data_IF_531925809583
#
_entry.id   IF_531925809583
#
_cell.length_a   1.000
_cell.length_b   1.000
_cell.length_c   1.000
_cell.angle_alpha   90.00
_cell.angle_beta   90.00
_cell.angle_gamma   90.00
#
_symmetry.space_group_name_H-M   'P 1'
#
loop_
_entity.id
_entity.type
_entity.pdbx_description
1 polymer ?
#
# COMPACT_ATOMS: atom_id res chain seq x y z
N UNK A 1 0.92 -6.12 11.25
CA UNK A 1 0.05 -5.55 10.42
C UNK A 1 0.57 -6.01 8.39
N UNK A 2 -0.69 -6.11 7.73
CA UNK A 2 -0.73 -6.56 6.79
C UNK A 2 -0.23 -5.21 5.67
N UNK A 3 1.18 -4.93 5.84
CA UNK A 3 1.53 -4.21 4.77
C UNK A 3 2.26 -4.65 3.65
N UNK A 4 1.38 -4.56 2.50
CA UNK A 4 1.38 -5.64 1.34
C UNK A 4 2.00 -4.19 0.28
N UNK A 5 2.09 -3.12 0.45
CA UNK A 5 2.63 -2.31 -1.12
C UNK A 5 3.78 -2.50 -0.98
N UNK A 6 4.38 -3.07 -2.32
CA UNK A 6 5.18 -3.14 -3.27
C UNK A 6 5.67 -1.66 -3.37
N UNK A 7 6.80 -1.57 -3.16
CA UNK A 7 6.57 0.07 -3.62
C UNK A 7 8.13 0.63 -4.54
N UNK A 8 8.30 1.31 -5.22
CA UNK A 8 9.39 2.18 -5.74
C UNK A 8 9.20 2.96 -5.24
N UNK A 9 10.14 3.18 -3.62
CA UNK A 9 10.07 4.54 -3.45
C UNK A 9 11.36 5.60 -3.24
N UNK A 10 10.79 6.61 -3.66
CA UNK A 10 11.56 8.15 -3.84
C UNK A 10 12.16 8.50 -2.30
N UNK A 11 13.30 8.83 -2.25
CA UNK A 11 14.20 9.05 -0.78
C UNK A 11 14.11 10.10 -0.45
N UNK A 12 13.60 11.14 -1.00
CA UNK A 12 13.86 12.48 -0.76
C UNK A 12 13.17 12.92 0.54
N UNK A 13 12.08 12.50 0.97
CA UNK A 13 11.72 12.37 2.52
C UNK A 13 12.36 11.87 3.51
N UNK A 14 13.09 11.03 3.75
CA UNK A 14 13.99 10.19 4.04
C UNK A 14 15.25 10.90 4.17
N UNK A 15 16.06 11.31 3.18
CA UNK A 15 17.19 12.42 3.01
C UNK A 15 16.91 13.38 3.82
N UNK A 16 16.05 13.63 3.94
CA UNK A 16 15.54 14.85 4.84
C UNK A 16 15.00 14.65 6.56
N UNK A 17 14.40 13.36 6.18
CA UNK A 17 13.81 13.17 7.86
C UNK A 17 15.30 12.63 8.83
N UNK A 18 15.80 11.89 7.87
CA UNK A 18 16.85 10.92 8.88
C UNK A 18 18.14 11.11 7.64
N UNK A 19 19.10 12.07 7.73
CA UNK A 19 20.24 12.43 6.41
C UNK A 19 21.15 11.10 6.49
N UNK A 20 21.31 10.72 7.33
CA UNK A 20 21.95 9.44 7.66
C UNK A 20 21.24 7.72 7.49
N UNK A 21 20.42 7.68 7.26
CA UNK A 21 20.14 6.76 7.00
C UNK A 21 20.54 5.44 6.11
N UNK A 22 21.68 5.53 5.16
CA UNK A 22 22.65 4.59 4.69
C UNK A 22 23.41 4.36 5.55
N UNK A 23 23.68 4.61 6.86
CA UNK A 23 24.48 4.20 8.02
C UNK A 23 23.82 3.29 9.13
N UNK A 24 22.45 3.57 8.65
CA UNK A 24 21.47 2.94 9.91
C UNK A 24 21.02 1.38 9.53
N UNK A 25 21.59 0.78 8.84
CA UNK A 25 21.02 -0.69 7.97
C UNK A 25 19.75 -0.62 7.83
N UNK A 26 19.17 0.47 6.91
CA UNK A 26 17.92 1.02 6.82
C UNK A 26 17.60 -0.15 5.78
N UNK A 27 16.43 -1.00 5.22
CA UNK A 27 16.37 -1.66 3.87
C UNK A 27 15.90 -1.08 2.76
N UNK A 28 16.68 -0.21 2.72
CA UNK A 28 16.26 0.24 1.54
C UNK A 28 17.71 0.19 0.72
N UNK A 29 17.71 -0.63 0.06
CA UNK A 29 18.83 -0.92 -0.58
C UNK A 29 18.87 -1.17 -2.10
N UNK A 30 17.84 -1.95 -2.70
CA UNK A 30 17.76 -2.22 -4.11
C UNK A 30 17.66 -1.29 -5.01
N UNK A 31 18.23 -0.65 -5.41
CA UNK A 31 18.26 0.45 -6.36
C UNK A 31 17.71 0.12 -7.73
N UNK A 32 16.89 1.09 -8.41
CA UNK A 32 16.28 0.86 -9.61
C UNK A 32 17.53 1.25 -10.89
N UNK A 33 17.52 0.01 -11.42
CA UNK A 33 18.53 0.05 -12.96
C UNK A 33 18.25 0.46 -14.06
N UNK A 34 17.07 0.10 -14.14
CA UNK A 34 16.20 -0.78 -15.25
C UNK A 34 14.09 -0.04 -14.91
N UNK A 35 14.08 0.05 -16.05
CA UNK A 35 12.45 0.80 -16.13
C UNK A 35 12.17 0.30 -17.80
N UNK A 36 10.61 -0.21 -17.41
CA UNK A 36 10.25 -0.56 -18.16
C UNK A 36 8.39 0.07 -18.23
N UNK A 37 8.08 0.76 -19.68
CA UNK A 37 6.75 0.47 -19.52
C UNK A 37 6.04 0.20 -20.82
N UNK A 38 4.88 -1.29 -20.44
CA UNK A 38 4.38 -1.40 -21.45
C UNK A 38 3.00 -1.23 -21.73
N UNK A 39 2.14 -1.48 -23.13
CA UNK A 39 1.07 -1.84 -23.17
C UNK A 39 0.44 -2.72 -23.80
N UNK A 40 -0.08 -3.31 -23.18
CA UNK A 40 -0.47 -4.63 -23.34
C UNK A 40 -1.41 -5.29 -24.15
N UNK A 41 -1.86 -6.02 -25.50
CA UNK A 41 -3.02 -6.54 -25.97
C UNK A 41 -2.88 -8.42 -25.02
N UNK A 42 -4.24 -8.53 -25.48
CA UNK A 42 -4.14 -9.85 -24.80
C UNK A 42 -3.20 -11.08 -25.27
N UNK A 43 -2.61 -10.67 -26.38
CA UNK A 43 -1.13 -11.91 -27.14
C UNK A 43 -0.08 -11.25 -26.64
N UNK A 44 0.10 -9.52 -27.05
CA UNK A 44 1.30 -8.73 -27.35
C UNK A 44 1.47 -7.78 -26.39
N UNK A 45 2.71 -7.86 -26.15
CA UNK A 45 3.09 -6.32 -25.32
C UNK A 45 3.89 -5.28 -26.43
N UNK A 46 3.65 -4.14 -25.93
CA UNK A 46 4.14 -3.15 -26.73
C UNK A 46 5.15 -1.94 -25.44
N UNK A 47 6.53 -1.43 -26.24
CA UNK A 47 7.24 -1.44 -24.95
C UNK A 47 6.75 0.38 -25.23
N UNK A 48 6.24 1.34 -24.56
CA UNK A 48 6.35 2.74 -24.56
C UNK A 48 7.79 3.34 -24.44
N UNK A 49 8.51 4.12 -25.00
CA UNK A 49 9.79 4.74 -24.96
C UNK A 49 9.47 5.59 -23.44
N UNK A 50 10.08 5.57 -22.81
CA UNK A 50 10.35 6.17 -21.33
C UNK A 50 10.49 8.00 -21.10
N UNK A 51 10.87 8.43 -22.68
CA UNK A 51 10.99 9.90 -23.03
C UNK A 51 9.27 10.53 -22.77
N UNK A 52 8.33 9.26 -23.59
CA UNK A 52 7.20 10.09 -23.70
C UNK A 52 6.39 9.78 -22.53
N UNK A 53 7.08 9.27 -21.35
CA UNK A 53 6.51 8.89 -19.71
C UNK A 53 6.33 10.12 -19.21
N UNK A 54 5.31 10.72 -18.23
CA UNK A 54 5.60 12.16 -17.67
C UNK A 54 6.23 11.40 -16.64
N UNK A 55 7.04 12.65 -15.69
CA UNK A 55 8.01 12.57 -14.57
C UNK A 55 7.81 11.65 -13.46
N UNK A 56 6.31 11.85 -13.09
CA UNK A 56 5.84 10.87 -12.21
C UNK A 56 5.84 9.51 -12.60
N UNK A 57 6.21 8.66 -13.80
CA UNK A 57 6.31 7.25 -14.11
C UNK A 57 8.14 6.87 -14.44
N UNK A 58 8.78 8.03 -13.95
CA UNK A 58 10.20 8.09 -14.00
C UNK A 58 10.98 7.75 -12.80
N UNK A 59 11.63 6.45 -12.89
CA UNK A 59 11.95 5.96 -11.56
C UNK A 59 13.51 5.91 -11.36
N UNK A 60 14.29 6.98 -11.89
CA UNK A 60 15.53 7.08 -11.92
C UNK A 60 16.05 7.40 -10.35
N UNK A 61 17.45 6.80 -9.72
CA UNK A 61 17.13 7.04 -8.37
C UNK A 61 16.39 6.67 -6.91
N UNK A 62 15.23 6.19 -7.62
CA UNK A 62 14.21 5.49 -6.48
C UNK A 62 14.78 4.05 -6.37
N UNK A 63 14.56 3.50 -5.02
CA UNK A 63 14.47 1.90 -4.59
C UNK A 63 13.32 1.16 -5.08
N UNK A 64 13.52 -0.26 -5.16
CA UNK A 64 12.33 -0.80 -4.50
C UNK A 64 12.67 -1.23 -2.85
N UNK A 65 11.63 -1.45 -2.59
CA UNK A 65 11.31 -1.73 -0.86
C UNK A 65 10.37 -2.94 -0.61
N UNK A 66 10.47 -3.78 0.39
CA UNK A 66 9.68 -3.85 1.24
C UNK A 66 8.94 -2.95 2.18
N UNK A 67 7.47 -2.01 1.94
CA UNK A 67 7.33 -1.56 2.87
C UNK A 67 7.15 -2.16 4.50
N UNK A 68 6.82 -3.44 4.46
CA UNK A 68 6.79 -3.80 5.76
C UNK A 68 8.21 -4.25 6.97
N UNK A 69 9.31 -4.12 5.95
CA UNK A 69 10.75 -4.24 6.67
C UNK A 69 10.79 -2.47 6.64
N UNK A 70 10.26 -1.66 5.81
CA UNK A 70 10.75 -0.20 6.17
C UNK A 70 10.01 0.38 7.06
N UNK A 71 8.54 0.08 7.33
CA UNK A 71 7.79 0.55 8.48
C UNK A 71 7.98 -0.15 9.85
N UNK A 72 8.88 -1.35 9.59
CA UNK A 72 8.91 -2.35 11.12
C UNK A 72 10.45 -1.27 11.36
N UNK A 73 11.64 -0.88 10.67
CA UNK A 73 12.82 -0.52 11.07
C UNK A 73 12.67 1.27 11.38
N UNK A 74 11.42 1.68 10.72
CA UNK A 74 10.98 3.21 11.27
C UNK A 74 10.29 3.09 12.24
N UNK A 75 9.87 1.84 12.57
CA UNK A 75 9.29 1.92 13.95
C UNK A 75 10.14 2.06 15.19
N UNK A 76 11.24 0.79 14.89
CA UNK A 76 12.14 0.95 16.20
C UNK A 76 13.33 2.08 16.01
N UNK A 77 13.51 3.11 15.26
CA UNK A 77 14.04 4.22 14.85
C UNK A 77 13.25 5.10 15.93
N UNK A 78 11.93 5.02 15.51
CA UNK A 78 10.73 5.98 16.47
C UNK A 78 10.89 5.81 17.87
N UNK A 79 11.15 4.16 18.30
CA UNK A 79 11.07 4.09 19.48
C UNK A 79 12.21 4.47 20.10
N UNK A 80 13.51 4.02 19.47
CA UNK A 80 14.66 4.86 20.04
C UNK A 80 15.33 6.52 20.23
N UNK A 81 13.91 7.07 19.58
CA UNK A 81 13.88 8.51 19.88
C UNK A 81 12.35 8.82 21.18
N UNK A 82 12.25 8.05 21.87
CA UNK A 82 11.20 7.53 22.61
C UNK A 82 9.92 7.63 22.41
N UNK A 83 9.27 7.18 21.08
CA UNK A 83 7.86 7.46 20.78
C UNK A 83 7.51 6.32 21.16
N UNK A 84 6.25 6.39 21.64
CA UNK A 84 5.84 4.72 22.10
C UNK A 84 5.08 4.25 21.28
N UNK A 85 5.09 2.65 20.80
CA UNK A 85 4.18 2.48 19.67
C UNK A 85 3.82 0.64 20.65
N UNK A 86 2.33 1.04 20.25
CA UNK A 86 1.07 0.13 21.05
C UNK A 86 0.81 -0.83 19.87
N UNK A 87 0.93 -1.96 19.09
CA UNK A 87 0.52 -2.35 18.47
C UNK A 87 -0.46 -3.47 18.69
N UNK A 88 -1.65 -3.72 18.56
CA UNK A 88 -2.58 -4.72 18.86
C UNK A 88 -3.63 -3.85 19.80
N UNK A 89 -3.17 -2.32 20.07
CA UNK A 89 -4.47 -1.56 20.59
C UNK A 89 -4.31 -0.53 19.46
N UNK A 90 -6.09 -1.05 18.81
CA UNK A 90 -6.84 -0.49 18.02
C UNK A 90 -7.52 0.89 18.72
N UNK A 91 -7.53 2.18 18.05
CA UNK A 91 -8.33 2.97 18.68
C UNK A 91 -9.78 2.48 18.24
N UNK A 92 -11.29 3.11 19.31
CA UNK A 92 -11.94 2.28 19.20
C UNK A 92 -13.05 3.32 18.59
N UNK A 93 -12.85 4.76 19.42
CA UNK A 93 -13.59 5.92 19.51
C UNK A 93 -12.49 6.94 19.42
N UNK A 94 -12.96 8.68 19.14
CA UNK A 94 -12.96 9.82 19.62
C UNK A 94 -13.11 10.27 20.76
N UNK A 95 -12.51 10.85 21.79
CA UNK A 95 -12.84 11.37 22.58
C UNK A 95 -12.66 13.32 22.25
N UNK A 96 -13.59 13.61 23.10
CA UNK A 96 -14.11 15.27 22.38
C UNK A 96 -14.22 15.94 24.55
N UNK A 97 -13.86 17.00 23.96
CA UNK A 97 -14.26 18.06 25.43
C UNK A 97 -15.58 18.76 25.20
N UNK A 98 -16.15 19.67 26.00
CA UNK A 98 -16.98 19.83 26.31
C UNK A 98 -17.61 20.83 25.21
N UNK A 99 -16.16 21.64 24.26
CA UNK A 99 -16.31 22.16 23.12
C UNK A 99 -16.42 21.78 22.06
N UNK A 100 -16.54 20.08 21.94
CA UNK A 100 -16.32 19.36 20.52
C UNK A 100 -15.13 19.37 20.33
N UNK A 101 -14.09 19.79 20.99
CA UNK A 101 -12.54 19.47 20.15
C UNK A 101 -12.16 18.30 20.45
N UNK A 102 -10.94 17.53 19.54
CA UNK A 102 -11.01 16.03 20.09
C UNK A 102 -9.62 16.22 21.01
N UNK A 103 -9.78 15.97 21.81
CA UNK A 103 -8.44 15.91 23.04
C UNK A 103 -7.87 14.33 23.11
N UNK A 104 -8.54 13.55 22.06
CA UNK A 104 -7.72 12.01 22.03
C UNK A 104 -8.45 10.97 21.69
N UNK A 105 -8.10 9.89 21.58
CA UNK A 105 -8.67 8.73 21.60
C UNK A 105 -9.04 7.45 22.68
N UNK A 106 -9.85 6.87 22.54
CA UNK A 106 -10.28 5.73 23.23
C UNK A 106 -9.91 4.29 22.47
N UNK A 107 -9.11 3.00 23.39
CA UNK A 107 -9.00 1.96 22.42
C UNK A 107 -10.10 1.17 23.07
N UNK A 108 -10.52 0.22 21.99
CA UNK A 108 -11.27 -1.24 22.17
C UNK A 108 -11.21 -1.58 23.51
N UNK A 109 -11.71 -2.29 24.11
CA UNK A 109 -11.95 -3.30 24.88
C UNK A 109 -11.52 -4.37 24.45
N UNK A 110 -10.75 -5.26 25.41
CA UNK A 110 -10.03 -6.30 25.26
C UNK A 110 -10.47 -7.44 26.05
N UNK A 111 -10.39 -9.33 25.65
CA UNK A 111 -11.06 -10.36 26.07
C UNK A 111 -12.77 -10.40 26.07
N UNK A 112 -12.74 -10.04 25.03
CA UNK A 112 -14.43 -9.71 24.59
C UNK A 112 -14.48 -11.25 23.58
N UNK A 113 -15.76 -11.94 23.56
CA UNK A 113 -15.91 -13.21 22.70
C UNK A 113 -16.87 -12.59 21.68
N UNK A 114 -17.17 -13.09 21.00
CA UNK A 114 -17.71 -13.24 19.64
C UNK A 114 -19.05 -12.31 19.84
N UNK A 115 -19.77 -12.45 20.98
CA UNK A 115 -21.03 -12.00 21.27
C UNK A 115 -21.46 -10.73 21.79
N UNK A 116 -19.84 -10.60 22.58
CA UNK A 116 -19.62 -9.10 23.29
C UNK A 116 -19.25 -9.43 24.70
N UNK A 117 -19.61 -10.77 25.16
CA UNK A 117 -19.31 -11.23 26.91
C UNK A 117 -18.14 -11.11 27.18
N UNK A 118 -17.48 -10.53 28.48
CA UNK A 118 -16.27 -10.58 29.38
C UNK A 118 -16.12 -11.76 29.28
N UNK A 119 -14.73 -12.07 28.64
CA UNK A 119 -13.63 -13.68 29.02
C UNK A 119 -12.85 -13.41 30.68
N UNK A 120 -12.19 -14.18 31.00
CA UNK A 120 -11.76 -14.32 31.92
C UNK A 120 -10.38 -13.13 32.01
N UNK A 121 -9.64 -12.61 30.75
CA UNK A 121 -8.79 -11.89 30.17
C UNK A 121 -9.61 -10.63 30.37
N UNK A 122 -10.80 -10.06 30.30
CA UNK A 122 -11.64 -8.78 30.03
C UNK A 122 -10.52 -7.69 30.22
N UNK A 123 -9.63 -7.19 29.74
CA UNK A 123 -9.86 -5.23 29.72
C UNK A 123 -10.42 -3.94 29.18
N UNK A 124 -10.72 -3.49 30.18
CA UNK A 124 -11.32 -2.32 29.23
C UNK A 124 -10.45 -1.62 28.27
N UNK A 125 -11.11 -0.65 27.82
CA UNK A 125 -10.38 0.07 26.70
C UNK A 125 -9.75 1.71 27.61
N UNK A 126 -8.47 2.04 27.23
CA UNK A 126 -7.89 3.23 27.80
C UNK A 126 -8.12 4.50 27.32
N UNK A 127 -8.42 5.54 27.93
CA UNK A 127 -8.27 6.92 27.00
C UNK A 127 -6.73 7.17 27.13
N UNK A 128 -6.51 7.65 26.03
CA UNK A 128 -5.23 8.10 25.43
C UNK A 128 -5.61 9.17 25.16
N UNK A 129 -4.90 10.82 25.89
CA UNK A 129 -5.21 12.13 25.93
C UNK A 129 -4.14 12.39 25.27
N UNK A 130 -4.00 13.54 24.08
CA UNK A 130 -3.41 14.34 23.59
C UNK A 130 -3.55 15.59 23.24
N UNK A 131 -2.24 16.49 22.79
CA UNK A 131 -2.57 18.09 22.61
C UNK A 131 -3.10 17.64 20.81
N UNK A 132 -2.88 16.59 20.41
CA UNK A 132 -3.03 16.79 18.71
C UNK A 132 -3.47 15.13 18.66
N UNK A 133 -4.26 15.14 17.73
CA UNK A 133 -4.63 13.55 17.63
C UNK A 133 -4.28 13.46 16.05
N UNK A 134 -3.85 13.12 15.32
CA UNK A 134 -3.24 12.58 13.70
C UNK A 134 -3.89 11.52 13.71
N UNK A 135 -4.81 11.25 12.56
CA UNK A 135 -5.48 9.59 12.16
C UNK A 135 -4.47 9.20 10.53
N UNK A 136 -3.94 8.60 10.79
CA UNK A 136 -2.83 8.16 9.87
C UNK A 136 -3.97 6.42 9.34
N UNK A 137 -5.20 6.30 9.26
CA UNK A 137 -5.54 4.57 9.19
C UNK A 137 -5.71 4.66 7.42
N UNK A 138 -5.23 5.52 6.42
CA UNK A 138 -5.37 5.29 5.39
C UNK A 138 -6.48 5.92 4.54
N UNK A 139 -6.95 5.90 3.42
CA UNK A 139 -7.84 6.28 2.49
C UNK A 139 -9.41 5.45 2.81
N UNK A 140 -9.82 4.84 3.82
CA UNK A 140 -10.87 4.93 4.13
C UNK A 140 -10.95 4.35 5.77
N UNK A 141 -10.39 5.32 6.97
CA UNK A 141 -10.13 5.08 8.39
C UNK A 141 -11.54 4.94 8.57
N UNK A 142 -11.98 4.04 9.96
CA UNK A 142 -12.62 4.35 10.98
C UNK A 142 -13.34 5.17 11.81
N UNK A 143 -12.37 5.78 12.54
CA UNK A 143 -12.32 6.84 13.08
C UNK A 143 -12.20 8.08 11.92
N UNK A 144 -11.65 8.24 10.91
CA UNK A 144 -11.46 9.18 10.03
C UNK A 144 -13.28 9.65 9.42
N UNK A 145 -13.36 8.50 9.36
CA UNK A 145 -15.36 8.80 8.66
C UNK A 145 -16.12 9.74 10.08
N UNK A 146 -15.74 9.34 10.58
CA UNK A 146 -16.53 10.11 11.94
C UNK A 146 -15.99 11.63 12.23
N UNK A 147 -15.13 11.64 11.95
CA UNK A 147 -14.52 12.79 12.54
C UNK A 147 -15.04 13.85 11.06
N UNK A 148 -14.81 13.12 10.04
CA UNK A 148 -15.37 13.86 8.49
C UNK A 148 -16.81 13.68 8.41
N UNK A 149 -17.67 13.09 8.98
CA UNK A 149 -19.02 13.28 9.28
C UNK A 149 -19.45 14.42 10.58
N UNK A 150 -18.61 14.01 11.34
CA UNK A 150 -19.06 15.32 12.51
C UNK A 150 -18.61 16.64 12.55
N UNK A 151 -17.46 16.59 11.74
CA UNK A 151 -17.68 18.29 11.13
C UNK A 151 -17.55 18.53 9.72
N UNK A 152 -18.19 17.60 9.22
CA UNK A 152 -18.79 17.92 7.80
C UNK A 152 -17.57 18.28 6.55
N UNK A 153 -16.64 17.85 6.56
CA UNK A 153 -15.39 17.96 6.00
C UNK A 153 -15.37 17.42 4.72
N UNK A 154 -16.62 17.25 4.05
CA UNK A 154 -16.59 16.44 2.57
C UNK A 154 -18.01 17.58 1.81
N UNK A 155 -18.57 18.24 3.08
CA UNK A 155 -19.57 19.39 2.30
C UNK A 155 -19.33 20.20 1.03
N UNK A 156 -18.45 20.83 1.18
CA UNK A 156 -17.47 21.70 0.16
C UNK A 156 -16.64 21.53 -0.62
N UNK A 157 -16.79 19.85 -0.97
CA UNK A 157 -15.14 19.07 -1.86
C UNK A 157 -16.25 19.69 -3.41
N UNK A 158 -15.10 20.40 -4.44
CA UNK A 158 -15.80 20.35 -5.53
C UNK A 158 -16.13 19.03 -6.33
N UNK A 159 -15.07 17.91 -6.37
CA UNK A 159 -15.51 16.66 -6.69
C UNK A 159 -15.17 15.36 -5.55
N UNK A 160 -16.71 14.06 -5.73
CA UNK A 160 -15.99 13.50 -5.19
C UNK A 160 -15.10 12.34 -5.14
N UNK A 161 -14.35 12.04 -3.92
CA UNK A 161 -13.32 10.75 -3.94
C UNK A 161 -13.46 9.89 -4.70
N UNK A 162 -12.67 9.85 -5.71
CA UNK A 162 -12.39 8.38 -6.02
C UNK A 162 -11.44 7.20 -5.41
N UNK A 163 -12.01 5.63 -5.67
CA UNK A 163 -11.02 5.44 -4.82
C UNK A 163 -10.96 3.84 -5.64
N UNK A 164 -9.47 3.31 -5.72
CA UNK A 164 -8.88 2.16 -6.46
C UNK A 164 -9.10 1.21 -5.74
N UNK A 165 -8.67 0.13 -6.23
CA UNK A 165 -8.89 -1.20 -5.83
C UNK A 165 -7.13 -1.46 -6.05
N UNK A 166 -6.29 -1.86 -5.01
CA UNK A 166 -5.01 -2.33 -5.43
C UNK A 166 -4.70 -3.78 -4.66
N UNK A 167 -4.54 -4.78 -5.63
CA UNK A 167 -3.80 -5.92 -5.80
C UNK A 167 -2.33 -6.34 -5.30
N UNK A 168 -1.82 -7.35 -4.72
CA UNK A 168 -0.63 -7.43 -4.53
C UNK A 168 -0.34 -8.54 -4.19
N UNK A 169 0.86 -9.70 -5.09
CA UNK A 169 1.20 -10.41 -4.21
C UNK A 169 2.58 -10.47 -4.73
N UNK A 170 3.87 -11.27 -3.57
CA UNK A 170 4.79 -11.70 -3.62
C UNK A 170 5.32 -13.09 -4.28
N UNK A 171 6.36 -13.69 -5.13
CA UNK A 171 6.22 -14.27 -5.55
C UNK A 171 7.91 -14.66 -5.66
N UNK A 172 8.65 -15.82 -4.94
CA UNK A 172 9.70 -16.12 -5.45
C UNK A 172 9.72 -16.80 -6.34
N UNK A 173 10.74 -16.56 -7.28
CA UNK A 173 11.06 -16.87 -8.88
C UNK A 173 12.19 -17.61 -9.21
N UNK A 174 12.34 -17.88 -10.19
CA UNK A 174 13.70 -18.52 -10.67
C UNK A 174 14.38 -17.83 -10.68
N UNK A 175 16.28 -17.85 -10.41
CA UNK A 175 16.92 -17.06 -10.42
C UNK A 175 17.32 -16.25 -11.75
N UNK A 176 16.98 -17.19 -12.94
CA UNK A 176 16.86 -17.03 -14.18
C UNK A 176 16.19 -15.66 -14.34
N UNK A 177 15.11 -15.85 -13.96
CA UNK A 177 13.97 -15.00 -14.00
C UNK A 177 13.97 -13.47 -13.47
N UNK A 178 15.26 -13.07 -12.51
CA UNK A 178 15.31 -12.06 -12.09
C UNK A 178 15.78 -10.84 -12.53
N UNK A 179 15.73 -9.85 -12.58
CA UNK A 179 16.56 -8.47 -12.86
C UNK A 179 16.70 -7.75 -11.89
N UNK A 180 17.01 -8.23 -10.90
CA UNK A 180 17.27 -7.07 -9.48
C UNK A 180 17.14 -5.88 -10.07
N UNK A 181 16.65 -4.95 -8.74
CA UNK A 181 16.59 -3.21 -9.62
C UNK A 181 15.11 -2.88 -11.22
N UNK A 182 14.67 -3.84 -11.49
CA UNK A 182 13.58 -3.88 -12.33
C UNK A 182 12.63 -3.48 -12.37
N UNK A 183 12.04 -2.48 -12.93
CA UNK A 183 10.80 -2.24 -12.73
C UNK A 183 10.33 -2.14 -13.69
N UNK A 184 8.48 -3.03 -13.90
CA UNK A 184 7.91 -2.44 -15.19
C UNK A 184 6.54 -2.12 -14.79
N UNK A 185 5.87 -1.30 -15.60
CA UNK A 185 4.46 -1.01 -15.52
C UNK A 185 4.22 -1.56 -17.23
N UNK A 186 2.70 -1.43 -16.68
CA UNK A 186 1.62 -1.58 -17.91
C UNK A 186 0.65 -1.42 -17.27
N UNK A 187 0.03 -1.02 -18.56
CA UNK A 187 -1.60 -0.48 -18.64
C UNK A 187 -2.47 -1.29 -20.23
N UNK A 188 -3.29 -1.34 -20.16
CA UNK A 188 -4.12 -2.20 -21.36
C UNK A 188 -5.12 -3.48 -21.01
N UNK A 189 -4.71 -4.25 -21.41
CA UNK A 189 -5.85 -5.47 -21.72
C UNK A 189 -4.73 -6.16 -19.98
N UNK A 190 -5.87 -7.07 -19.27
CA UNK A 190 -7.07 -7.20 -19.34
C UNK A 190 -7.86 -6.37 -19.52
N UNK A 191 -7.71 -4.81 -18.50
CA UNK A 191 -9.23 -3.55 -18.85
C UNK A 191 -9.60 -3.36 -20.11
N UNK A 192 -10.30 -2.92 -20.03
CA UNK A 192 -10.90 -2.23 -21.21
C UNK A 192 -10.65 -0.72 -21.21
N UNK A 193 -10.74 -0.04 -22.12
CA UNK A 193 -10.38 1.75 -22.28
C UNK A 193 -11.02 2.05 -21.49
N UNK A 194 -12.37 2.32 -21.36
CA UNK A 194 -13.09 3.10 -20.50
C UNK A 194 -12.88 3.05 -19.04
N UNK A 195 -11.83 2.12 -18.01
CA UNK A 195 -11.75 1.30 -17.38
C UNK A 195 -10.18 1.55 -16.73
N UNK A 196 -10.50 2.55 -15.69
CA UNK A 196 -9.13 3.20 -15.64
C UNK A 196 -8.03 1.83 -14.45
N UNK A 197 -6.82 1.67 -14.78
CA UNK A 197 -6.33 1.08 -13.89
C UNK A 197 -4.77 0.61 -14.44
N UNK A 198 -4.00 -0.50 -14.01
CA UNK A 198 -2.89 -0.91 -14.80
C UNK A 198 -1.70 -1.91 -13.28
N UNK A 199 -0.73 -2.48 -14.18
CA UNK A 199 0.04 -2.68 -13.05
C UNK A 199 1.19 -2.43 -12.86
N UNK A 200 1.57 -3.32 -12.05
CA UNK A 200 3.05 -3.21 -11.54
C UNK A 200 4.06 -4.27 -11.67
N UNK A 201 5.45 -4.53 -11.90
CA UNK A 201 5.87 -5.78 -11.48
C UNK A 201 7.50 -5.37 -11.13
N UNK A 202 7.72 -5.40 -9.74
CA UNK A 202 9.07 -4.98 -9.14
C UNK A 202 10.19 -6.12 -8.69
N UNK A 203 11.09 -6.59 -9.61
CA UNK A 203 12.64 -7.15 -9.46
C UNK A 203 13.20 -6.75 -7.99
N UNK A 204 12.94 -7.44 -6.79
CA UNK A 204 13.54 -7.14 -5.77
C UNK A 204 14.76 -8.44 -5.14
N UNK A 205 15.03 -8.58 -4.25
CA UNK A 205 16.04 -9.12 -3.99
C UNK A 205 15.79 -10.78 -3.56
N UNK A 206 16.53 -11.70 -3.08
CA UNK A 206 16.21 -12.97 -2.80
C UNK A 206 15.17 -13.46 -3.76
N UNK A 207 15.43 -13.26 -5.14
CA UNK A 207 14.53 -13.72 -5.68
C UNK A 207 13.38 -13.56 -6.21
N UNK A 208 12.95 -12.25 -5.71
CA UNK A 208 11.82 -12.14 -5.43
C UNK A 208 11.00 -10.99 -6.21
N UNK A 209 9.79 -10.99 -6.56
CA UNK A 209 9.38 -10.37 -7.35
C UNK A 209 7.76 -9.63 -6.81
N UNK A 210 8.02 -8.21 -6.38
CA UNK A 210 6.18 -7.84 -6.62
C UNK A 210 5.87 -7.69 -7.89
N UNK A 211 4.29 -8.05 -7.79
CA UNK A 211 3.25 -8.17 -8.78
C UNK A 211 2.17 -7.43 -7.90
N UNK A 212 1.42 -6.50 -8.72
CA UNK A 212 0.63 -5.88 -8.27
C UNK A 212 -0.52 -5.23 -9.55
N UNK A 213 -1.86 -4.53 -9.63
CA UNK A 213 -2.87 -4.57 -10.08
C UNK A 213 -3.97 -3.73 -9.60
N UNK A 214 -3.95 -2.61 -9.92
CA UNK A 214 -4.52 -1.25 -9.86
C UNK A 214 -5.93 -0.94 -11.06
N UNK A 215 -7.22 -0.81 -10.11
CA UNK A 215 -8.16 -1.16 -10.81
C UNK A 215 -8.81 0.40 -10.05
N UNK A 216 -9.50 1.88 -10.74
CA UNK A 216 -10.34 2.30 -10.32
C UNK A 216 -11.66 1.69 -9.85
N UNK A 217 -12.24 2.34 -8.83
CA UNK A 217 -13.52 1.58 -8.72
C UNK A 217 -14.94 2.15 -9.30
N UNK A 218 -14.45 2.99 -9.62
CA UNK A 218 -15.49 4.21 -11.04
C UNK A 218 -15.85 3.00 -11.92
N UNK A 219 -15.14 2.15 -12.34
CA UNK A 219 -15.40 1.18 -13.34
C UNK A 219 -17.51 1.12 -13.94
N UNK A 220 -17.38 0.94 -14.91
CA UNK A 220 -19.19 1.01 -15.91
C UNK A 220 -19.81 -0.34 -15.70
N UNK A 221 -18.93 -1.65 -16.36
CA UNK A 221 -19.24 -2.69 -15.86
C UNK A 221 -19.52 -3.29 -15.17
N UNK A 222 -20.96 -3.88 -14.35
CA UNK A 222 -21.49 -4.10 -13.17
C UNK A 222 -20.79 -5.53 -12.81
N UNK A 223 -20.25 -6.20 -14.28
CA UNK A 223 -19.63 -7.47 -14.23
C UNK A 223 -18.23 -8.16 -14.00
N UNK A 224 -17.56 -6.82 -14.14
CA UNK A 224 -16.00 -6.45 -13.73
C UNK A 224 -15.79 -7.21 -11.87
N UNK A 225 -15.23 -8.21 -12.14
CA UNK A 225 -14.44 -8.28 -11.24
C UNK A 225 -13.27 -8.22 -10.95
N UNK A 226 -12.94 -6.73 -10.62
CA UNK A 226 -11.36 -6.62 -9.68
C UNK A 226 -10.11 -7.68 -9.81
N UNK A 227 -10.48 -8.83 -8.83
CA UNK A 227 -9.50 -10.10 -8.67
C UNK A 227 -9.65 -10.63 -9.56
N UNK A 228 -10.50 -11.20 -10.74
CA UNK A 228 -10.60 -11.79 -11.88
C UNK A 228 -9.64 -11.35 -12.80
N UNK A 229 -9.78 -9.85 -13.08
CA UNK A 229 -8.90 -9.29 -13.92
C UNK A 229 -7.32 -8.88 -13.04
N UNK A 230 -7.10 -9.16 -12.35
CA UNK A 230 -5.59 -9.24 -11.42
C UNK A 230 -4.94 -11.06 -12.26
N UNK A 231 -6.09 -11.85 -11.76
CA UNK A 231 -5.86 -13.27 -12.24
C UNK A 231 -5.23 -13.39 -13.86
N UNK A 232 -6.38 -13.05 -14.69
CA UNK A 232 -6.52 -12.68 -16.13
C UNK A 232 -4.72 -12.45 -16.37
N UNK A 233 -4.65 -11.11 -16.26
CA UNK A 233 -3.41 -10.27 -16.25
C UNK A 233 -1.89 -11.17 -16.47
N UNK A 234 -1.86 -12.18 -14.95
CA UNK A 234 -0.83 -13.06 -14.48
C UNK A 234 -0.70 -13.96 -15.53
N UNK A 235 -2.23 -14.30 -16.96
CA UNK A 235 -1.90 -15.48 -17.68
C UNK A 235 -1.40 -14.65 -18.75
N UNK A 236 -1.08 -13.17 -19.29
CA UNK A 236 -0.39 -12.43 -20.19
C UNK A 236 1.01 -13.56 -19.91
N UNK A 237 1.57 -13.54 -21.63
CA UNK A 237 2.84 -14.14 -22.20
C UNK A 237 3.98 -13.67 -21.52
N UNK A 238 3.96 -11.87 -21.08
CA UNK A 238 4.85 -11.45 -20.43
C UNK A 238 5.32 -11.72 -18.97
N UNK A 239 4.27 -11.55 -18.06
CA UNK A 239 3.68 -11.65 -16.86
C UNK A 239 3.73 -13.62 -15.91
N UNK A 240 3.52 -14.33 -17.13
CA UNK A 240 3.49 -15.89 -16.53
C UNK A 240 4.88 -16.30 -17.05
N UNK A 241 5.27 -15.83 -18.17
CA UNK A 241 7.21 -16.35 -17.72
C UNK A 241 7.63 -15.84 -17.05
N UNK A 242 7.95 -14.56 -16.28
CA UNK A 242 8.22 -14.34 -14.69
C UNK A 242 7.84 -15.00 -14.02
N UNK A 243 6.85 -15.92 -13.45
CA UNK A 243 6.44 -16.76 -12.55
C UNK A 243 6.11 -18.04 -12.91
N UNK A 244 6.72 -18.59 -13.99
CA UNK A 244 6.49 -20.11 -14.05
C UNK A 244 7.63 -20.59 -13.61
N UNK A 245 6.71 -21.43 -12.97
CA UNK A 245 7.88 -22.82 -11.30
C UNK A 245 8.39 -21.76 -10.42
N UNK A 246 7.56 -20.45 -10.11
CA UNK A 246 7.19 -19.88 -8.74
C UNK A 246 6.61 -20.21 -7.92
N UNK A 247 7.01 -19.74 -7.02
CA UNK A 247 6.05 -19.60 -5.51
C UNK A 247 5.89 -18.15 -5.05
N UNK A 248 3.98 -18.40 -5.24
CA UNK A 248 3.40 -16.98 -4.48
C UNK A 248 3.45 -17.16 -2.60
N UNK A 249 4.22 -16.53 -1.92
CA UNK A 249 4.99 -16.40 -0.95
C UNK A 249 3.59 -15.19 -0.18
N UNK A 250 3.34 -14.47 -0.82
CA UNK A 250 2.20 -13.42 0.25
C UNK A 250 1.36 -12.80 -0.86
N UNK A 251 0.51 -12.42 0.06
CA UNK A 251 -0.63 -11.55 -1.08
C UNK A 251 -1.42 -10.78 -0.15
N UNK A 252 -2.37 -9.52 -1.03
CA UNK A 252 -2.97 -9.18 0.00
C UNK A 252 -3.82 -7.99 -1.12
N UNK A 253 -5.24 -7.55 -0.99
CA UNK A 253 -5.54 -6.25 -1.89
C UNK A 253 -5.80 -4.64 -0.29
N UNK A 254 -5.94 -3.71 -0.94
CA UNK A 254 -6.45 -2.49 -0.09
C UNK A 254 -6.91 -1.74 -1.73
N UNK A 255 -7.44 -0.79 -0.47
CA UNK A 255 -8.45 0.45 -1.25
C UNK A 255 -7.03 1.70 -1.52
N UNK A 256 -7.08 2.34 -2.12
CA UNK A 256 -6.30 3.68 -2.82
C UNK A 256 -7.27 4.88 -2.91
N UNK A 257 -6.61 5.65 -2.87
CA UNK A 257 -7.36 7.09 -3.30
C UNK A 257 -5.69 7.70 -4.93
#
# INVERSE_FOLDING_TARGET
AHILSGNVFETKSLDELIPNWKELDSPVETKVNSEEFLFLTKEKSYRVPNFFLPKSLQNHNNYIISLSNFCKWLGEYAENLGVEIFPGFAASKILYNSNNEIIGVQTGDMGLDKENNKKENFEPGINVIGKVTVLSEGCRGHLGKEVIKKFKLNENNLSPQQYGIGFKEVWEIKEENNEIGKVLHSVGWPLENDTYGGSFCYHAENNQIYIGYVIGLDYKNPYLSPYDEFQQFKTHPEIKKLIKGGKRISYGARALI
#
